data_IF_845681952040
#
_entry.id   IF_845681952040
#
_cell.length_a   1.000
_cell.length_b   1.000
_cell.length_c   1.000
_cell.angle_alpha   90.00
_cell.angle_beta   90.00
_cell.angle_gamma   90.00
#
_symmetry.space_group_name_H-M   'P 1'
#
loop_
_entity.id
_entity.type
_entity.pdbx_description
1 polymer ?
#
# COMPACT_ATOMS: atom_id res chain seq x y z
N UNK A 1 -7.75 -21.51 -6.94
CA UNK A 1 -8.25 -20.59 -5.86
C UNK A 1 -6.40 -20.23 -6.02
N UNK A 2 -6.56 -18.46 -5.87
CA UNK A 2 -5.33 -17.61 -5.95
C UNK A 2 -4.97 -17.43 -4.18
N UNK A 3 -4.34 -18.08 -3.64
CA UNK A 3 -3.69 -18.38 -1.80
C UNK A 3 -2.74 -17.40 -1.81
N UNK A 4 -3.46 -16.10 -0.88
CA UNK A 4 -1.99 -15.44 -0.37
C UNK A 4 -1.77 -15.81 0.93
N UNK A 5 -0.46 -16.41 1.16
CA UNK A 5 0.17 -17.23 2.89
C UNK A 5 0.56 -15.91 3.16
N UNK A 6 0.34 -14.87 2.90
CA UNK A 6 0.83 -13.89 4.38
C UNK A 6 2.25 -13.59 4.40
N UNK A 7 2.61 -13.28 5.18
CA UNK A 7 4.44 -12.75 5.14
C UNK A 7 5.16 -14.12 5.34
N UNK A 8 4.97 -14.86 5.76
CA UNK A 8 5.77 -16.48 5.75
C UNK A 8 5.84 -17.19 6.86
N UNK A 9 5.01 -16.63 8.38
CA UNK A 9 4.70 -17.62 9.35
C UNK A 9 3.45 -17.70 9.24
N UNK A 10 3.29 -19.32 9.64
CA UNK A 10 2.03 -19.93 9.48
C UNK A 10 0.65 -18.95 10.31
N UNK A 11 1.37 -18.84 11.71
CA UNK A 11 0.00 -18.08 12.74
C UNK A 11 -0.37 -16.81 12.24
N UNK A 12 0.56 -16.12 10.87
CA UNK A 12 -0.24 -14.86 9.91
C UNK A 12 -1.20 -15.62 8.87
N UNK A 13 -1.18 -16.49 8.84
CA UNK A 13 -2.22 -16.93 7.68
C UNK A 13 -3.68 -16.76 7.78
N UNK A 14 -4.25 -16.39 7.06
CA UNK A 14 -5.68 -16.50 7.21
C UNK A 14 -6.46 -17.82 7.38
N UNK A 15 -7.05 -18.37 8.18
CA UNK A 15 -7.87 -19.73 8.18
C UNK A 15 -8.18 -20.18 6.73
N UNK A 16 -9.33 -19.55 5.80
CA UNK A 16 -9.59 -19.67 4.56
C UNK A 16 -8.43 -20.19 3.75
N UNK A 17 -6.98 -19.24 3.97
CA UNK A 17 -5.70 -19.93 2.82
C UNK A 17 -5.44 -21.21 3.37
N UNK A 18 -5.29 -21.92 4.88
CA UNK A 18 -5.09 -22.80 5.57
C UNK A 18 -5.67 -23.70 5.11
N UNK A 19 -7.01 -23.46 4.73
CA UNK A 19 -8.34 -24.23 4.02
C UNK A 19 -8.06 -24.70 3.14
N UNK A 20 -7.94 -23.66 2.38
CA UNK A 20 -7.75 -23.61 0.79
C UNK A 20 -6.79 -24.96 -0.12
N UNK A 21 -5.56 -24.54 0.89
CA UNK A 21 -4.07 -25.65 0.52
C UNK A 21 -4.63 -26.45 1.18
N UNK A 22 -5.35 -27.05 1.92
CA UNK A 22 -6.00 -28.46 2.42
C UNK A 22 -6.86 -29.32 1.73
N UNK A 23 -7.43 -28.27 1.14
CA UNK A 23 -8.53 -28.72 0.17
C UNK A 23 -8.10 -28.93 -1.04
N UNK A 24 -6.71 -28.40 -1.56
CA UNK A 24 -6.25 -28.89 -3.01
C UNK A 24 -5.97 -29.77 -2.64
N UNK A 25 -5.68 -30.40 -4.91
CA UNK A 25 -4.65 -31.71 -5.30
C UNK A 25 -3.45 -31.06 -5.36
N UNK A 26 -3.22 -29.87 -6.05
CA UNK A 26 -2.23 -29.38 -6.32
C UNK A 26 -2.08 -28.33 -5.50
N UNK A 27 -0.38 -27.55 -5.63
CA UNK A 27 -0.21 -26.53 -4.64
C UNK A 27 1.18 -26.02 -5.83
N UNK A 28 1.04 -24.99 -6.43
CA UNK A 28 1.86 -24.12 -7.31
C UNK A 28 2.23 -23.07 -6.71
N UNK A 29 3.47 -22.81 -7.12
CA UNK A 29 4.19 -21.49 -6.64
C UNK A 29 5.20 -21.37 -6.40
N UNK A 30 6.09 -20.08 -6.43
CA UNK A 30 7.55 -19.97 -6.42
C UNK A 30 8.32 -20.78 -5.41
N UNK A 31 9.49 -21.33 -5.57
CA UNK A 31 10.16 -22.29 -4.84
C UNK A 31 10.21 -22.12 -3.13
N UNK A 32 10.56 -20.45 -3.01
CA UNK A 32 10.55 -20.24 -2.01
C UNK A 32 9.39 -19.94 -1.03
N UNK A 33 8.49 -19.53 -1.60
CA UNK A 33 7.05 -19.46 -0.76
C UNK A 33 6.46 -21.01 -0.75
N UNK A 34 6.69 -21.95 -2.10
CA UNK A 34 6.58 -23.41 -1.14
C UNK A 34 7.02 -24.12 -0.22
N UNK A 35 8.33 -23.49 0.42
CA UNK A 35 9.32 -23.86 1.37
C UNK A 35 8.11 -23.11 2.82
N UNK A 36 7.72 -21.63 2.48
CA UNK A 36 6.70 -21.51 3.87
C UNK A 36 6.10 -22.31 3.96
N UNK A 37 5.57 -22.94 3.32
CA UNK A 37 4.17 -24.24 3.56
C UNK A 37 4.22 -25.63 3.06
N UNK A 38 5.28 -25.76 3.93
CA UNK A 38 5.98 -27.20 3.88
C UNK A 38 5.45 -28.01 4.36
N UNK A 39 5.24 -27.60 6.09
CA UNK A 39 4.48 -28.18 7.11
C UNK A 39 2.38 -28.61 6.22
N UNK A 40 2.20 -27.64 5.64
CA UNK A 40 0.62 -27.81 4.96
C UNK A 40 0.17 -28.49 3.69
N UNK A 41 1.28 -29.27 2.97
CA UNK A 41 1.38 -29.31 1.74
C UNK A 41 1.60 -31.21 1.69
N UNK A 42 2.29 -31.37 2.72
CA UNK A 42 2.83 -32.67 2.66
C UNK A 42 1.61 -33.68 2.00
N UNK A 43 2.16 -34.80 1.35
CA UNK A 43 1.06 -35.74 0.05
C UNK A 43 0.52 -35.17 -1.33
N UNK A 44 0.79 -33.92 -1.38
CA UNK A 44 0.32 -32.92 -2.28
C UNK A 44 1.06 -32.94 -3.30
N UNK A 45 0.58 -32.99 -4.63
CA UNK A 45 0.86 -32.82 -5.94
C UNK A 45 1.63 -30.99 -6.20
N UNK A 46 2.87 -30.98 -6.16
CA UNK A 46 3.68 -29.65 -5.77
C UNK A 46 3.99 -29.34 -6.94
N UNK A 47 4.27 -28.17 -7.92
CA UNK A 47 4.25 -27.67 -8.86
C UNK A 47 5.21 -26.37 -8.39
N UNK A 48 6.52 -26.80 -8.67
CA UNK A 48 7.39 -25.33 -8.16
C UNK A 48 7.74 -24.90 -9.68
N UNK A 49 7.73 -23.62 -9.71
CA UNK A 49 8.46 -22.28 -10.80
C UNK A 49 9.43 -21.73 -9.77
N UNK A 50 10.43 -21.18 -11.54
CA UNK A 50 11.24 -20.02 -10.92
C UNK A 50 10.42 -18.42 -10.10
N UNK A 51 11.28 -17.66 -10.06
CA UNK A 51 10.46 -15.98 -9.97
C UNK A 51 10.11 -15.56 -11.08
N UNK A 52 10.44 -15.65 -12.27
CA UNK A 52 10.03 -14.66 -13.11
C UNK A 52 9.36 -15.48 -14.57
N UNK A 53 9.20 -16.91 -14.19
CA UNK A 53 7.97 -17.98 -14.68
C UNK A 53 6.57 -17.31 -14.03
N UNK A 54 6.49 -16.62 -14.10
CA UNK A 54 4.97 -16.03 -13.17
C UNK A 54 3.55 -16.62 -14.56
N UNK A 55 3.87 -16.07 -15.66
CA UNK A 55 2.64 -16.51 -17.04
C UNK A 55 2.98 -18.15 -16.78
N UNK A 56 3.96 -19.04 -16.36
CA UNK A 56 4.01 -20.34 -16.55
C UNK A 56 3.29 -21.00 -15.00
N UNK A 57 3.40 -20.05 -14.20
CA UNK A 57 2.60 -20.60 -13.12
C UNK A 57 1.32 -20.67 -13.43
N UNK A 58 0.81 -19.48 -13.66
CA UNK A 58 -0.73 -19.17 -14.28
C UNK A 58 -1.47 -20.60 -15.35
N UNK A 59 -0.65 -21.00 -16.18
CA UNK A 59 -1.03 -21.77 -17.13
C UNK A 59 -1.18 -22.83 -16.56
N UNK A 60 0.26 -23.68 -15.67
CA UNK A 60 0.01 -24.68 -15.08
C UNK A 60 -1.01 -25.05 -14.38
N UNK A 61 -1.58 -24.04 -13.11
CA UNK A 61 -3.17 -23.76 -12.91
C UNK A 61 -4.09 -24.03 -13.30
N UNK A 62 -4.53 -23.54 -14.32
CA UNK A 62 -5.53 -23.48 -15.52
C UNK A 62 -5.58 -24.85 -16.19
N UNK A 63 -4.27 -25.18 -16.41
CA UNK A 63 -4.34 -26.78 -17.29
C UNK A 63 -4.80 -27.89 -16.14
N UNK A 64 -3.76 -27.94 -14.49
CA UNK A 64 -4.68 -28.52 -13.35
C UNK A 64 -5.72 -28.54 -13.54
N UNK A 65 -6.17 -27.36 -13.31
CA UNK A 65 -7.29 -27.02 -13.19
C UNK A 65 -8.56 -27.70 -13.77
N UNK A 66 -8.69 -27.08 -15.20
CA UNK A 66 -9.15 -28.23 -16.47
C UNK A 66 -8.87 -29.71 -16.56
N UNK A 67 -7.81 -30.00 -15.66
CA UNK A 67 -8.33 -31.63 -15.95
C UNK A 67 -8.78 -31.78 -14.64
N UNK A 68 -9.81 -31.00 -13.93
CA UNK A 68 -10.28 -31.42 -12.50
C UNK A 68 -9.91 -31.49 -11.37
N UNK A 69 -8.37 -30.46 -11.38
CA UNK A 69 -8.16 -30.75 -9.85
C UNK A 69 -8.22 -29.64 -9.14
N UNK A 70 -8.50 -29.91 -7.65
CA UNK A 70 -7.95 -28.26 -7.12
C UNK A 70 -7.11 -27.78 -6.96
N UNK A 71 -6.89 -26.44 -7.12
CA UNK A 71 -5.45 -25.98 -7.68
C UNK A 71 -5.64 -24.84 -6.42
N UNK A 72 -4.68 -24.90 -5.90
CA UNK A 72 -3.70 -23.97 -4.59
C UNK A 72 -2.66 -22.67 -5.68
N UNK A 73 -2.41 -21.98 -6.12
CA UNK A 73 -1.63 -20.89 -6.68
C UNK A 73 -1.39 -20.06 -5.45
N UNK A 74 -0.31 -20.27 -4.73
CA UNK A 74 0.15 -19.76 -3.50
C UNK A 74 1.26 -18.37 -4.23
N UNK A 75 0.77 -17.24 -3.29
CA UNK A 75 1.26 -15.96 -3.54
C UNK A 75 1.71 -15.18 -2.03
N UNK A 76 3.20 -15.09 -1.71
CA UNK A 76 3.58 -14.28 -0.46
C UNK A 76 2.87 -13.40 -0.44
N UNK A 77 2.43 -12.71 0.81
CA UNK A 77 1.81 -11.43 1.32
C UNK A 77 0.48 -12.05 0.60
N UNK A 78 -0.32 -10.94 -0.22
CA UNK A 78 -1.68 -10.83 -0.61
C UNK A 78 -1.33 -11.67 -1.99
N UNK A 79 -2.46 -11.69 -2.94
CA UNK A 79 -2.61 -12.45 -4.25
C UNK A 79 -2.62 -11.25 -5.60
N UNK A 80 -3.38 -10.42 -4.73
CA UNK A 80 -4.11 -8.79 -5.19
C UNK A 80 -3.30 -8.29 -5.17
N UNK A 81 -2.27 -7.83 -4.46
CA UNK A 81 -0.81 -6.97 -4.36
C UNK A 81 0.05 -7.54 -4.50
N UNK A 82 0.79 -7.19 -5.96
CA UNK A 82 2.13 -7.22 -6.50
C UNK A 82 2.24 -9.21 -6.68
N UNK A 83 0.87 -10.16 -6.64
CA UNK A 83 1.34 -11.53 -6.68
C UNK A 83 0.49 -12.01 -7.63
N UNK A 84 -0.27 -13.01 -7.57
CA UNK A 84 -0.30 -13.81 -8.73
C UNK A 84 -1.83 -13.33 -9.49
N UNK A 85 -2.85 -12.75 -8.76
CA UNK A 85 -3.85 -12.69 -9.29
C UNK A 85 -3.98 -12.00 -10.31
N UNK A 86 -3.32 -10.83 -10.52
CA UNK A 86 -3.32 -9.90 -12.27
C UNK A 86 -3.03 -11.25 -13.11
N UNK A 87 -1.92 -11.66 -13.48
CA UNK A 87 -1.07 -12.09 -14.07
C UNK A 87 -1.82 -13.76 -14.60
N UNK A 88 -2.59 -14.30 -13.56
CA UNK A 88 -3.65 -15.45 -13.34
C UNK A 88 -5.07 -15.47 -14.36
N UNK A 89 -5.40 -13.84 -13.77
CA UNK A 89 -6.57 -13.29 -14.73
C UNK A 89 -6.24 -13.15 -16.40
N UNK A 90 -4.93 -12.61 -16.29
CA UNK A 90 -4.98 -12.28 -17.97
C UNK A 90 -4.38 -13.64 -18.86
N UNK A 91 -4.03 -14.77 -18.11
CA UNK A 91 -3.73 -15.61 -19.03
C UNK A 91 -5.62 -16.69 -18.98
N UNK A 92 -6.40 -16.64 -18.12
CA UNK A 92 -7.91 -17.14 -17.84
C UNK A 92 -8.59 -16.58 -19.26
N UNK A 93 -8.36 -14.79 -19.24
CA UNK A 93 -9.18 -14.26 -20.62
C UNK A 93 -8.44 -14.30 -21.93
N UNK A 94 -7.03 -14.36 -21.47
CA UNK A 94 -6.55 -15.00 -22.99
C UNK A 94 -7.18 -16.61 -23.74
N UNK A 95 -7.31 -17.33 -22.74
CA UNK A 95 -7.99 -18.51 -22.53
C UNK A 95 -9.36 -18.68 -23.14
N UNK A 96 -9.90 -17.48 -23.05
CA UNK A 96 -11.45 -17.99 -23.09
C UNK A 96 -12.26 -17.87 -21.72
N UNK A 97 -11.97 -18.06 -20.92
CA UNK A 97 -12.38 -17.76 -19.25
C UNK A 97 -13.40 -16.92 -19.18
N UNK A 98 -14.88 -17.47 -18.51
CA UNK A 98 -15.65 -16.57 -18.09
C UNK A 98 -16.06 -16.91 -16.95
N UNK A 99 -17.01 -16.66 -15.84
CA UNK A 99 -17.23 -16.47 -14.98
C UNK A 99 -18.14 -17.63 -14.34
N UNK A 100 -18.54 -17.88 -15.89
CA UNK A 100 -20.07 -19.25 -16.07
C UNK A 100 -19.10 -20.58 -16.46
N UNK A 101 -17.86 -20.70 -16.35
CA UNK A 101 -16.80 -21.49 -16.83
C UNK A 101 -16.99 -22.75 -15.89
N UNK A 102 -16.25 -24.00 -16.24
CA UNK A 102 -16.70 -25.45 -15.47
C UNK A 102 -15.25 -24.88 -14.29
N UNK A 103 -14.31 -23.90 -14.30
CA UNK A 103 -13.22 -23.90 -13.88
C UNK A 103 -13.22 -22.46 -12.78
N UNK A 104 -14.23 -22.69 -11.32
CA UNK A 104 -14.10 -21.70 -10.53
C UNK A 104 -12.71 -21.39 -10.16
N UNK A 105 -12.97 -19.65 -10.12
CA UNK A 105 -11.42 -18.92 -9.49
C UNK A 105 -11.62 -18.47 -8.01
N UNK A 106 -11.52 -18.28 -7.38
CA UNK A 106 -11.59 -17.69 -5.91
C UNK A 106 -9.97 -16.86 -5.41
N UNK A 107 -9.84 -16.14 -5.25
CA UNK A 107 -9.16 -15.00 -4.18
C UNK A 107 -9.08 -15.12 -3.39
N UNK A 108 -8.27 -15.38 -2.26
CA UNK A 108 -8.19 -15.65 -0.89
C UNK A 108 -7.28 -14.52 -0.64
N UNK A 109 -7.47 -13.23 0.30
CA UNK A 109 -6.63 -12.69 0.98
C UNK A 109 -5.85 -13.00 1.88
N UNK A 110 -4.38 -12.31 1.93
CA UNK A 110 -3.17 -12.40 2.94
C UNK A 110 -2.99 -11.38 3.66
N UNK A 111 -2.12 -11.31 4.40
CA UNK A 111 -1.71 -9.85 5.24
C UNK A 111 -0.60 -9.57 4.08
N UNK A 112 -0.70 -8.37 3.24
CA UNK A 112 0.49 -8.23 2.45
C UNK A 112 1.68 -7.22 2.88
N UNK A 113 2.79 -7.68 2.50
CA UNK A 113 4.20 -6.78 3.10
C UNK A 113 3.70 -5.21 3.43
N UNK A 114 2.72 -4.61 3.26
CA UNK A 114 2.90 -3.06 3.59
C UNK A 114 2.15 -3.14 4.90
N UNK A 115 0.80 -4.22 5.33
CA UNK A 115 0.54 -3.90 6.36
C UNK A 115 1.38 -5.06 7.23
N UNK A 116 1.79 -6.25 7.00
CA UNK A 116 2.73 -7.04 7.92
C UNK A 116 4.10 -6.16 8.46
N UNK A 117 5.00 -5.34 7.37
CA UNK A 117 5.95 -4.79 7.36
C UNK A 117 5.81 -3.26 8.73
N UNK A 118 4.91 -3.00 8.40
CA UNK A 118 4.01 -1.80 9.33
C UNK A 118 3.54 -2.40 10.22
N UNK A 119 3.18 -3.49 10.89
CA UNK A 119 2.53 -3.81 12.06
C UNK A 119 4.33 -4.01 12.92
N UNK A 120 5.62 -4.37 12.31
CA UNK A 120 6.12 -4.62 12.74
C UNK A 120 7.15 -3.70 13.49
N UNK A 121 7.19 -2.22 12.19
CA UNK A 121 7.77 -1.39 13.30
C UNK A 121 7.19 0.14 13.66
N UNK A 122 5.64 -0.15 13.83
CA UNK A 122 4.59 0.80 14.96
C UNK A 122 3.17 0.86 14.01
N UNK A 123 3.08 2.19 14.10
CA UNK A 123 1.86 2.43 13.10
C UNK A 123 1.93 3.80 11.96
N UNK A 124 2.67 3.40 10.85
CA UNK A 124 3.10 4.44 9.94
C UNK A 124 1.89 4.30 9.23
N UNK A 125 0.89 3.45 8.65
CA UNK A 125 -0.22 3.88 7.86
C UNK A 125 -1.43 4.35 8.75
N UNK A 126 -1.30 5.24 9.29
CA UNK A 126 -2.92 5.49 9.99
C UNK A 126 -3.01 6.53 9.33
N UNK A 127 -2.56 7.54 8.46
CA UNK A 127 -2.58 8.28 7.40
C UNK A 127 -2.73 7.64 6.29
N UNK A 128 -3.01 8.37 5.02
CA UNK A 128 -3.13 8.52 3.61
C UNK A 128 -1.40 8.04 3.24
N UNK A 129 -1.82 6.59 2.38
CA UNK A 129 -0.65 5.58 2.40
C UNK A 129 -0.92 5.04 0.90
N UNK A 130 0.14 5.28 0.15
CA UNK A 130 0.45 3.97 -1.02
C UNK A 130 1.59 3.10 -0.99
N UNK A 131 1.45 1.86 -2.06
CA UNK A 131 2.42 1.27 -2.51
C UNK A 131 2.58 1.69 -3.94
N UNK A 132 4.05 1.38 -3.56
CA UNK A 132 5.09 1.56 -5.45
C UNK A 132 5.99 0.44 -5.49
N UNK A 133 5.85 -0.02 -6.36
CA UNK A 133 6.99 -1.18 -7.11
C UNK A 133 7.99 -0.14 -7.67
N UNK A 134 9.52 -0.81 -7.66
CA UNK A 134 10.57 -0.25 -8.15
C UNK A 134 11.33 -1.30 -9.07
N UNK A 135 10.27 -2.60 -9.47
CA UNK A 135 10.63 -3.52 -10.91
C UNK A 135 10.23 -2.62 -12.07
N UNK A 136 11.08 -2.00 -12.61
CA UNK A 136 11.08 -1.82 -14.33
C UNK A 136 10.98 -2.82 -15.05
N UNK A 137 10.65 -4.21 -14.56
CA UNK A 137 10.94 -5.32 -15.35
C UNK A 137 9.65 -5.07 -16.49
N UNK A 138 8.38 -4.97 -16.19
CA UNK A 138 7.44 -4.65 -16.66
C UNK A 138 6.84 -3.35 -16.67
N UNK A 139 7.66 -2.26 -16.27
CA UNK A 139 6.93 -1.06 -16.02
C UNK A 139 8.19 -0.12 -16.91
N UNK A 140 8.05 0.82 -17.83
CA UNK A 140 8.98 1.79 -17.85
C UNK A 140 9.13 2.80 -16.57
N UNK A 141 10.93 2.88 -15.95
CA UNK A 141 10.76 3.89 -15.10
C UNK A 141 11.10 4.65 -15.48
N UNK A 142 10.40 5.69 -16.20
CA UNK A 142 9.68 7.10 -16.43
C UNK A 142 7.99 7.12 -15.74
N UNK A 143 7.61 6.16 -16.01
CA UNK A 143 6.49 5.87 -15.33
C UNK A 143 6.39 5.91 -13.58
N UNK A 144 7.73 4.82 -13.42
CA UNK A 144 7.63 4.68 -11.83
C UNK A 144 7.98 6.12 -11.47
N UNK A 145 9.29 6.40 -12.11
CA UNK A 145 9.47 8.01 -11.94
C UNK A 145 8.51 9.25 -11.51
N UNK A 146 7.69 8.84 -12.26
CA UNK A 146 6.40 9.94 -12.27
C UNK A 146 5.46 9.95 -10.71
N UNK A 147 5.45 8.60 -10.68
CA UNK A 147 4.34 7.80 -9.68
C UNK A 147 5.15 8.57 -8.40
N UNK A 148 6.32 8.04 -8.32
CA UNK A 148 7.62 8.03 -6.91
C UNK A 148 7.39 9.93 -7.01
N UNK A 149 7.32 11.11 -7.50
CA UNK A 149 7.74 12.26 -7.12
C UNK A 149 6.13 13.03 -7.21
N UNK A 150 4.63 12.47 -7.53
CA UNK A 150 3.88 12.81 -7.72
C UNK A 150 3.34 12.45 -5.89
N UNK A 151 3.64 11.15 -5.22
CA UNK A 151 3.34 10.96 -4.09
C UNK A 151 4.08 11.62 -3.08
N UNK A 152 5.20 11.72 -3.40
CA UNK A 152 6.58 12.60 -2.67
C UNK A 152 5.61 14.34 -2.17
N UNK A 153 5.32 14.66 -3.48
CA UNK A 153 5.18 16.10 -3.23
C UNK A 153 3.91 16.08 -2.62
N UNK A 154 2.97 14.98 -2.78
CA UNK A 154 1.45 15.04 -2.22
C UNK A 154 1.40 14.09 -0.74
N UNK A 155 2.43 14.16 0.46
CA UNK A 155 3.20 13.90 1.33
C UNK A 155 2.30 12.51 1.58
N UNK A 156 2.20 11.08 0.76
CA UNK A 156 1.93 10.34 1.06
C UNK A 156 3.08 9.64 2.22
N UNK A 157 2.61 8.45 2.91
CA UNK A 157 3.17 7.62 3.24
C UNK A 157 3.60 6.48 2.44
N UNK A 158 4.65 6.18 1.99
CA UNK A 158 4.80 5.57 0.62
C UNK A 158 5.79 4.30 1.20
N UNK A 159 5.04 3.09 0.86
CA UNK A 159 5.87 1.83 1.03
C UNK A 159 6.07 1.19 -0.23
N UNK A 160 7.65 1.23 -0.62
CA UNK A 160 8.45 0.65 -1.77
C UNK A 160 8.59 -1.09 -1.82
N UNK A 161 7.86 -1.91 -2.98
CA UNK A 161 8.02 -3.10 -2.75
C UNK A 161 9.53 -2.83 -4.36
N UNK A 162 9.99 -4.30 -3.91
CA UNK A 162 10.94 -4.61 -5.32
C UNK A 162 12.40 -3.75 -5.21
N UNK A 163 12.56 -3.06 -3.26
CA UNK A 163 13.01 -1.71 -3.79
C UNK A 163 14.70 -1.97 -4.17
N UNK A 164 15.72 -3.41 -3.87
CA UNK A 164 16.57 -3.66 -5.18
C UNK A 164 16.58 -5.23 -5.39
N UNK A 165 17.27 -5.36 -6.23
CA UNK A 165 17.79 -7.09 -6.52
C UNK A 165 19.17 -7.29 -7.12
N UNK A 166 19.92 -8.37 -7.50
CA UNK A 166 21.35 -8.45 -7.71
C UNK A 166 21.54 -7.39 -9.05
N UNK A 167 20.33 -7.42 -9.99
CA UNK A 167 20.37 -6.78 -11.16
C UNK A 167 19.98 -4.92 -11.23
N UNK A 168 19.21 -5.23 -10.12
CA UNK A 168 18.66 -3.71 -9.92
C UNK A 168 18.42 -3.10 -8.46
N UNK A 169 20.12 -2.42 -8.70
CA UNK A 169 20.70 -1.79 -7.40
C UNK A 169 20.53 0.26 -7.76
N UNK A 170 20.43 0.70 -8.53
CA UNK A 170 20.08 2.16 -9.02
C UNK A 170 18.94 2.46 -8.61
N UNK A 171 17.58 1.58 -8.64
CA UNK A 171 16.36 2.42 -8.82
C UNK A 171 16.00 3.09 -7.35
N UNK A 172 16.34 2.25 -6.47
CA UNK A 172 16.15 2.89 -4.44
C UNK A 172 16.91 3.94 -4.76
N UNK A 173 18.10 4.42 -5.13
CA UNK A 173 19.45 6.38 -5.02
C UNK A 173 18.30 7.00 -6.36
N UNK A 174 17.72 6.71 -7.01
CA UNK A 174 17.01 7.48 -7.96
C UNK A 174 15.23 7.62 -7.10
N UNK A 175 14.84 6.69 -6.31
CA UNK A 175 13.72 6.80 -5.55
C UNK A 175 14.08 7.97 -4.41
N UNK A 176 14.84 7.70 -4.00
CA UNK A 176 15.81 8.86 -2.47
C UNK A 176 15.99 10.11 -3.22
N UNK A 177 16.78 10.14 -4.72
CA UNK A 177 16.86 11.80 -5.15
C UNK A 177 15.05 12.57 -5.50
N UNK A 178 14.40 11.40 -5.78
CA UNK A 178 13.21 12.06 -6.23
C UNK A 178 12.24 12.80 -4.92
N UNK A 179 12.23 11.79 -3.82
CA UNK A 179 12.16 11.91 -2.82
C UNK A 179 12.60 13.31 -1.83
N UNK A 180 13.70 13.51 -1.95
CA UNK A 180 14.62 14.20 -0.97
C UNK A 180 14.50 15.79 -2.27
N UNK A 181 13.44 15.98 -3.03
CA UNK A 181 12.87 17.34 -4.02
C UNK A 181 11.83 17.63 -2.94
N UNK A 182 11.36 16.64 -2.23
CA UNK A 182 10.01 17.46 -1.63
C UNK A 182 9.86 17.29 -0.27
N UNK A 183 10.91 15.91 0.03
CA UNK A 183 11.12 15.82 1.72
C UNK A 183 11.76 16.51 2.58
N UNK A 184 11.67 16.58 3.96
CA UNK A 184 12.99 16.86 4.53
C UNK A 184 14.48 15.73 4.33
N UNK A 185 15.41 15.86 4.51
CA UNK A 185 16.39 14.42 4.96
C UNK A 185 16.20 13.97 5.93
N UNK A 186 16.14 14.28 7.24
CA UNK A 186 15.66 13.40 8.11
C UNK A 186 14.70 12.91 8.31
N UNK A 187 13.54 12.54 7.15
CA UNK A 187 12.25 12.05 6.96
C UNK A 187 11.90 10.71 7.41
N UNK A 188 11.50 9.91 8.49
CA UNK A 188 11.98 8.63 9.16
C UNK A 188 11.49 7.70 7.81
N UNK A 189 12.94 6.77 8.29
CA UNK A 189 12.41 5.56 6.72
C UNK A 189 12.49 4.19 7.54
N UNK A 190 11.60 3.10 7.43
CA UNK A 190 11.88 1.67 8.42
C UNK A 190 12.21 0.83 6.81
N UNK A 191 13.30 0.37 6.95
CA UNK A 191 13.35 -0.85 5.91
C UNK A 191 13.03 -2.46 6.94
N UNK A 192 12.69 -2.77 6.53
CA UNK A 192 11.63 -4.47 6.83
C UNK A 192 12.26 -5.71 5.67
N UNK A 193 13.63 -6.23 6.41
CA UNK A 193 13.87 -7.48 5.60
C UNK A 193 13.32 -8.51 6.39
N UNK A 194 12.56 -9.35 5.11
CA UNK A 194 12.07 -10.83 5.67
C UNK A 194 11.06 -10.81 7.02
N UNK A 195 10.22 -9.83 6.83
CA UNK A 195 9.26 -9.79 7.86
C UNK A 195 8.40 -11.22 8.54
N UNK A 196 8.55 -11.16 9.13
CA UNK A 196 7.34 -12.42 10.17
C UNK A 196 8.68 -14.28 9.60
N UNK A 197 9.73 -13.65 8.91
CA UNK A 197 10.56 -14.87 8.33
C UNK A 197 11.76 -15.29 9.29
N UNK A 198 12.42 -16.52 9.44
CA UNK A 198 13.66 -16.67 10.25
C UNK A 198 14.99 -15.70 10.22
N UNK A 199 14.99 -14.56 9.20
CA UNK A 199 15.70 -13.77 9.01
C UNK A 199 15.50 -12.43 9.04
N UNK A 200 14.08 -12.43 9.98
CA UNK A 200 13.30 -10.82 10.08
C UNK A 200 15.23 -9.68 11.03
N UNK A 201 14.81 -8.96 9.79
CA UNK A 201 15.86 -7.76 10.32
C UNK A 201 14.64 -6.05 10.30
N UNK A 202 14.69 -5.29 10.97
CA UNK A 202 14.35 -4.28 10.99
C UNK A 202 15.48 -3.11 11.25
N UNK A 203 15.73 -2.42 10.24
CA UNK A 203 16.56 -0.83 10.54
C UNK A 203 15.56 -0.02 10.48
N UNK A 204 15.82 1.33 11.71
CA UNK A 204 15.17 2.41 11.30
C UNK A 204 16.27 3.83 10.49
N UNK A 205 15.99 4.34 9.84
CA UNK A 205 17.19 5.06 9.18
C UNK A 205 16.31 6.62 8.52
N UNK A 206 16.98 7.75 7.77
CA UNK A 206 16.17 9.03 7.46
C UNK A 206 16.24 8.48 5.89
N UNK A 207 15.74 9.58 5.30
CA UNK A 207 15.12 9.68 3.91
C UNK A 207 17.18 9.67 3.06
N UNK A 208 17.95 10.53 3.46
CA UNK A 208 18.79 10.92 3.38
C UNK A 208 20.05 9.83 3.18
N UNK A 209 19.69 8.93 4.03
CA UNK A 209 20.53 7.79 4.35
C UNK A 209 20.00 5.97 3.76
N UNK A 210 18.51 6.46 3.29
CA UNK A 210 18.23 5.29 3.38
C UNK A 210 18.61 4.09 2.05
N UNK A 211 19.24 4.42 1.18
CA UNK A 211 20.02 3.63 -0.31
C UNK A 211 21.54 2.96 0.56
N UNK A 212 21.73 3.84 1.43
CA UNK A 212 23.21 3.02 2.34
C UNK A 212 22.74 1.81 3.23
N UNK A 213 21.47 1.60 3.35
CA UNK A 213 20.94 0.31 4.39
C UNK A 213 21.39 -1.06 3.52
N UNK A 214 21.38 -1.91 4.36
CA UNK A 214 20.72 -3.65 3.77
C UNK A 214 19.75 -3.90 3.03
N UNK A 215 19.67 -3.35 2.14
CA UNK A 215 18.13 -3.45 1.34
C UNK A 215 18.70 -4.53 -0.10
N UNK A 216 17.24 -5.50 -0.10
CA UNK A 216 17.66 -6.84 -0.92
C UNK A 216 16.07 -6.75 -1.29
N UNK A 217 16.00 -8.36 -2.08
CA UNK A 217 14.69 -8.00 -2.41
C UNK A 217 13.35 -8.35 -1.80
N UNK A 218 13.71 -9.62 -0.68
CA UNK A 218 12.70 -9.60 0.68
C UNK A 218 12.77 -8.34 1.85
N UNK A 219 12.97 -6.95 0.70
CA UNK A 219 13.04 -5.73 1.67
C UNK A 219 11.25 -5.07 1.56
N UNK A 220 10.91 -4.61 2.49
CA UNK A 220 10.13 -3.62 2.15
C UNK A 220 10.62 -1.90 2.63
N UNK A 221 10.19 -1.14 1.97
CA UNK A 221 10.48 0.54 2.48
C UNK A 221 9.86 1.19 3.03
N UNK A 222 10.12 1.60 4.04
CA UNK A 222 8.52 2.29 4.58
C UNK A 222 9.20 3.93 5.07
N UNK A 223 8.55 4.82 3.96
CA UNK A 223 8.79 6.32 3.77
C UNK A 223 7.60 7.30 4.59
N UNK A 224 8.37 7.50 5.94
CA UNK A 224 7.03 8.31 6.57
C UNK A 224 6.58 9.61 5.49
N UNK A 225 5.22 10.61 5.86
CA UNK A 225 5.44 11.57 5.56
C UNK A 225 6.19 12.75 6.41
N UNK A 226 5.34 14.19 6.40
CA UNK A 226 6.37 15.31 6.92
C UNK A 226 5.54 15.30 8.48
N UNK A 227 4.67 14.20 9.04
CA UNK A 227 4.08 14.37 10.55
C UNK A 227 5.00 12.95 10.69
N UNK A 228 5.33 11.97 10.49
CA UNK A 228 5.61 11.14 10.88
C UNK A 228 6.88 11.12 11.71
N UNK A 229 6.76 10.38 12.81
CA UNK A 229 8.10 10.46 13.41
C UNK A 229 9.08 8.50 14.04
N UNK A 230 9.75 8.87 14.96
CA UNK A 230 9.97 7.65 15.11
C UNK A 230 10.76 7.87 16.91
N UNK A 231 9.84 7.06 17.94
CA UNK A 231 9.90 7.38 19.01
C UNK A 231 10.21 5.96 19.79
N UNK A 232 11.34 5.63 20.69
CA UNK A 232 11.17 4.47 21.22
C UNK A 232 11.54 3.30 20.40
N UNK A 233 11.89 3.27 19.08
CA UNK A 233 11.89 2.58 18.61
C UNK A 233 10.45 1.81 17.29
N UNK A 234 9.45 2.91 17.90
CA UNK A 234 8.58 2.59 16.86
C UNK A 234 8.28 3.83 16.13
N UNK A 235 7.76 3.22 15.02
CA UNK A 235 7.53 4.66 13.67
C UNK A 235 5.94 4.52 13.91
N UNK A 236 5.69 6.01 13.69
CA UNK A 236 4.11 6.29 13.93
C UNK A 236 3.64 7.53 12.91
N UNK A 237 3.16 7.82 12.37
CA UNK A 237 2.37 9.12 11.34
C UNK A 237 0.86 9.35 11.92
N UNK A 238 0.87 9.92 12.90
CA UNK A 238 -0.52 10.63 13.28
C UNK A 238 -1.12 10.88 12.42
N UNK A 239 -2.79 10.40 12.77
CA UNK A 239 -3.93 10.56 11.96
C UNK A 239 -4.53 12.01 11.81
N UNK A 240 -3.64 13.11 12.69
CA UNK A 240 -4.09 14.33 12.95
C UNK A 240 -5.40 14.98 14.20
N UNK A 241 -5.09 13.66 14.89
CA UNK A 241 -6.18 14.22 16.27
C UNK A 241 -5.62 15.71 16.67
N UNK A 242 -4.45 15.76 16.54
CA UNK A 242 -3.71 16.96 17.06
C UNK A 242 -3.94 18.39 16.49
N UNK A 243 -5.03 18.13 15.38
CA UNK A 243 -5.72 19.47 14.68
C UNK A 243 -6.63 19.85 15.54
N UNK A 244 -7.35 19.19 16.34
CA UNK A 244 -8.68 19.05 16.78
C UNK A 244 -8.56 19.19 18.07
N UNK A 245 -7.76 18.49 18.30
CA UNK A 245 -7.61 18.14 20.36
C UNK A 245 -6.58 18.41 20.90
N UNK A 246 -6.12 19.27 22.16
CA UNK A 246 -5.04 19.09 22.74
C UNK A 246 -5.05 17.74 23.42
N UNK A 247 -3.78 16.97 23.33
CA UNK A 247 -3.21 16.25 23.01
C UNK A 247 -2.47 16.09 24.73
N UNK A 248 -2.52 17.15 25.18
CA UNK A 248 -1.26 17.28 26.86
C UNK A 248 -3.06 17.68 27.71
N UNK A 249 -4.33 18.23 27.65
CA UNK A 249 -4.80 18.72 28.76
C UNK A 249 -6.07 17.42 28.32
N UNK A 250 -5.71 16.27 28.26
CA UNK A 250 -7.02 15.01 28.37
C UNK A 250 -7.56 14.98 26.94
N UNK A 251 -7.14 15.69 26.33
CA UNK A 251 -8.17 15.53 24.57
C UNK A 251 -9.07 16.58 24.50
N UNK A 252 -9.06 17.89 25.10
CA UNK A 252 -10.23 18.98 24.92
C UNK A 252 -9.95 19.33 23.48
N UNK A 253 -11.35 19.97 22.99
CA UNK A 253 -11.40 20.50 21.68
C UNK A 253 -10.49 21.57 21.54
N UNK A 254 -9.71 22.00 20.63
CA UNK A 254 -8.87 23.34 20.23
C UNK A 254 -10.11 24.49 20.27
N UNK A 255 -9.50 25.77 20.50
CA UNK A 255 -10.98 27.05 20.07
C UNK A 255 -11.10 26.91 18.74
N UNK A 256 -12.24 26.77 18.20
CA UNK A 256 -13.41 27.13 17.06
C UNK A 256 -13.31 25.75 16.55
N UNK A 257 -12.86 24.59 17.54
CA UNK A 257 -13.35 23.04 16.69
C UNK A 257 -14.79 23.25 17.70
N UNK A 258 -15.00 21.62 17.08
CA UNK A 258 -16.34 20.90 17.53
C UNK A 258 -16.20 19.20 17.88
N UNK A 259 -16.09 18.76 18.63
CA UNK A 259 -16.26 17.48 18.76
C UNK A 259 -17.37 16.96 18.23
N UNK A 260 -17.13 15.55 17.24
CA UNK A 260 -18.00 15.13 16.51
C UNK A 260 -18.57 15.79 14.85
N UNK A 261 -17.69 17.09 14.76
CA UNK A 261 -18.24 17.68 13.87
C UNK A 261 -16.48 17.95 12.75
N UNK A 262 -16.85 18.11 11.28
CA UNK A 262 -15.01 18.27 10.46
C UNK A 262 -14.45 19.20 10.87
N UNK A 263 -13.63 19.50 11.14
CA UNK A 263 -12.35 20.45 10.89
C UNK A 263 -12.89 21.68 10.25
N UNK A 264 -12.66 23.16 11.71
CA UNK A 264 -12.91 24.34 10.73
C UNK A 264 -12.12 24.48 9.43
N UNK A 265 -11.31 23.53 8.87
CA UNK A 265 -10.15 24.25 8.23
C UNK A 265 -10.76 22.83 6.95
N UNK A 266 -11.85 22.34 7.55
CA UNK A 266 -12.50 20.94 6.21
C UNK A 266 -12.94 21.95 5.54
N UNK A 267 -13.77 20.87 4.39
CA UNK A 267 -13.99 21.29 2.89
C UNK A 267 -15.41 22.49 3.16
N UNK A 268 -15.95 22.73 3.97
CA UNK A 268 -17.00 24.24 4.03
C UNK A 268 -16.17 25.21 4.24
N UNK A 269 -15.48 25.17 5.45
CA UNK A 269 -14.17 26.31 6.53
C UNK A 269 -13.38 26.54 5.12
N UNK A 270 -12.83 25.61 4.26
CA UNK A 270 -11.94 25.91 3.23
C UNK A 270 -12.73 26.76 2.49
N UNK A 271 -13.33 26.54 1.86
CA UNK A 271 -14.60 27.22 1.26
C UNK A 271 -14.50 28.28 0.93
N UNK A 272 -15.12 28.63 2.05
CA UNK A 272 -15.83 30.22 3.25
C UNK A 272 -14.16 30.73 2.64
N UNK A 273 -13.15 30.41 3.04
CA UNK A 273 -11.77 30.80 3.22
C UNK A 273 -11.33 30.85 2.05
N UNK A 274 -11.77 30.27 1.13
CA UNK A 274 -11.24 30.73 -0.43
C UNK A 274 -12.33 31.52 -1.10
N UNK A 275 -13.36 31.86 -0.92
CA UNK A 275 -14.38 32.87 -1.27
C UNK A 275 -13.91 34.22 -0.39
N UNK A 276 -13.91 34.09 0.56
CA UNK A 276 -12.85 35.57 0.89
C UNK A 276 -12.03 35.79 0.41
N UNK A 277 -10.99 35.58 0.70
CA UNK A 277 -9.69 35.50 -0.08
C UNK A 277 -9.53 36.05 -1.74
N UNK A 278 -10.59 35.10 -2.00
CA UNK A 278 -10.76 35.78 -3.57
C UNK A 278 -11.38 37.14 -3.58
N UNK A 279 -12.75 37.21 -2.72
CA UNK A 279 -13.62 38.73 -2.75
C UNK A 279 -12.25 39.85 -2.10
N UNK A 280 -11.50 39.25 -1.55
CA UNK A 280 -10.10 40.13 -0.77
C UNK A 280 -9.32 40.86 -1.71
N UNK A 281 -9.58 40.33 -3.23
CA UNK A 281 -8.80 40.45 -4.57
C UNK A 281 -7.85 39.45 -5.05
N UNK A 282 -7.23 38.43 -4.34
CA UNK A 282 -6.76 37.32 -4.59
C UNK A 282 -7.16 36.76 -5.92
N UNK A 283 -5.55 36.49 -6.85
CA UNK A 283 -6.42 35.73 -8.10
C UNK A 283 -6.28 34.01 -8.20
N UNK A 284 -7.24 33.45 -9.29
CA UNK A 284 -7.08 32.09 -8.96
C UNK A 284 -5.17 31.57 -9.25
N UNK A 285 -4.51 32.22 -9.54
CA UNK A 285 -3.59 31.67 -9.71
C UNK A 285 -2.49 31.99 -8.30
N UNK A 286 -2.83 33.34 -7.34
CA UNK A 286 -2.41 33.03 -6.31
C UNK A 286 -3.43 32.15 -5.02
N UNK A 287 -4.52 31.71 -5.34
CA UNK A 287 -4.71 31.14 -4.46
C UNK A 287 -4.66 29.17 -4.90
N UNK A 288 -4.54 28.97 -5.84
CA UNK A 288 -3.75 27.96 -6.92
C UNK A 288 -2.56 27.31 -6.17
N UNK A 289 -2.04 28.48 -5.83
CA UNK A 289 -0.14 28.43 -5.74
C UNK A 289 -0.34 28.37 -4.46
N UNK A 290 -1.01 29.13 -3.36
CA UNK A 290 -1.59 29.07 -1.66
C UNK A 290 -1.32 28.32 -1.26
N UNK A 291 -2.55 27.21 -1.99
CA UNK A 291 -3.50 26.11 -1.40
C UNK A 291 -3.02 24.86 -2.50
N UNK A 292 -1.51 25.04 -3.18
CA UNK A 292 -1.11 23.98 -3.81
C UNK A 292 -1.94 22.79 -4.54
N UNK A 293 -3.52 23.75 -5.13
CA UNK A 293 -4.20 23.06 -5.96
C UNK A 293 -4.08 23.37 -7.62
N UNK A 294 -4.49 22.85 -8.33
CA UNK A 294 -4.49 23.13 -9.91
C UNK A 294 -5.52 24.50 -10.00
N UNK A 295 -5.19 24.96 -10.77
CA UNK A 295 -5.72 26.65 -11.17
C UNK A 295 -6.74 26.10 -11.65
N UNK A 296 -7.58 25.44 -12.31
CA UNK A 296 -8.51 24.97 -12.72
C UNK A 296 -10.04 24.47 -11.69
N UNK A 297 -9.09 23.77 -11.23
CA UNK A 297 -9.81 23.50 -10.19
C UNK A 297 -10.54 24.72 -8.65
N UNK A 298 -9.53 25.68 -8.50
CA UNK A 298 -9.82 26.55 -7.61
C UNK A 298 -10.94 27.58 -8.51
N UNK A 299 -10.59 27.33 -9.84
CA UNK A 299 -12.04 28.38 -10.42
C UNK A 299 -13.00 27.80 -10.78
N UNK A 300 -13.31 26.50 -10.95
CA UNK A 300 -14.75 25.76 -11.19
C UNK A 300 -15.19 25.85 -9.74
N UNK A 301 -14.50 25.70 -8.79
CA UNK A 301 -14.73 25.36 -6.94
C UNK A 301 -15.56 26.46 -6.83
N UNK A 302 -14.46 27.75 -7.09
CA UNK A 302 -15.42 29.37 -6.61
C UNK A 302 -16.77 29.75 -7.77
N UNK A 303 -16.97 28.82 -9.00
CA UNK A 303 -18.06 29.26 -9.75
C UNK A 303 -19.30 28.30 -9.13
N UNK A 304 -18.95 27.65 -8.57
CA UNK A 304 -20.24 26.30 -8.05
C UNK A 304 -20.67 27.04 -6.37
N UNK A 305 -21.61 27.53 -6.89
CA UNK A 305 -22.71 28.03 -5.34
C UNK A 305 -22.45 27.28 -4.04
N UNK A 306 -21.87 27.74 -2.75
CA UNK A 306 -22.00 26.79 -1.66
C UNK A 306 -23.10 26.37 -1.32
N UNK A 307 -24.29 25.54 -1.84
CA UNK A 307 -25.04 24.69 -1.15
C UNK A 307 -24.85 24.41 0.52
N UNK A 308 -25.59 25.24 1.24
CA UNK A 308 -25.65 25.00 2.84
C UNK A 308 -26.14 23.73 3.08
N UNK A 309 -25.42 22.82 3.06
CA UNK A 309 -25.98 21.45 3.86
C UNK A 309 -26.72 21.68 4.49
N UNK A 310 -28.22 21.48 4.64
CA UNK A 310 -29.28 21.38 5.28
C UNK A 310 -28.82 20.59 6.82
N UNK A 311 -28.44 20.90 7.52
CA UNK A 311 -28.40 20.27 9.07
C UNK A 311 -29.02 19.29 8.93
N UNK A 312 -29.05 17.86 8.41
CA UNK A 312 -29.69 16.99 8.92
C UNK A 312 -28.88 16.40 10.27
N UNK A 313 -30.27 16.91 11.20
CA UNK A 313 -30.17 16.01 12.33
C UNK A 313 -29.92 14.76 12.39
N UNK A 314 -29.09 14.16 12.55
CA UNK A 314 -28.53 12.60 13.11
C UNK A 314 -29.29 12.89 14.50
N UNK A 315 -30.19 13.00 15.03
CA UNK A 315 -30.56 12.66 16.34
C UNK A 315 -32.04 11.54 16.13
N UNK A 316 -31.01 10.31 16.27
CA UNK A 316 -31.38 8.94 15.83
C UNK A 316 -31.01 7.78 15.66
N UNK A 317 -30.10 7.01 16.38
CA UNK A 317 -29.69 6.05 16.39
C UNK A 317 -28.67 5.26 17.56
N UNK A 318 -29.03 5.30 18.88
CA UNK A 318 -28.30 4.34 20.15
C UNK A 318 -28.81 2.89 19.82
#
# INVERSE_FOLDING_TARGET
MLVGIGPGAVEHMTQRARDAIAESDVVIGYVTYIKLVADLIEGKEIIRKSMTEELDRAVSALEAARAGKKVALISSGDAGVYGMAGPTYEVLFQAGWTPDDAVQVEIIPGASALNSCAALVGAPLTHDFCAISLSDLLTPWPTIARRLDAVAMADFVVALYNPKSGRRTRQIVEAQRLFLRHRRPDTPVAIVKSGYRRRQNIVFTTLDTMAEADIGMLSTVLIGNSNTFVRHGLMVTPRGYANKYDMEEGGATRDGEKAGRSLSTGLLGWLETLQAEHAAGDSIETLAARHRLPADYIRDTLAEPVEAEAVASEESEA
#
